data_IF_179147906471
#
_entry.id   IF_179147906471
#
_cell.length_a   1.000
_cell.length_b   1.000
_cell.length_c   1.000
_cell.angle_alpha   90.00
_cell.angle_beta   90.00
_cell.angle_gamma   90.00
#
_symmetry.space_group_name_H-M   'P 1'
#
loop_
_entity.id
_entity.type
_entity.pdbx_description
1 polymer ?
#
# COMPACT_ATOMS: atom_id res chain seq x y z
N UNK A 1 13.52 1.55 15.54
CA UNK A 1 14.68 0.48 14.92
C UNK A 1 13.84 -0.10 14.10
N UNK A 2 12.53 -0.04 13.50
CA UNK A 2 11.31 -0.70 12.08
C UNK A 2 11.39 -0.40 10.50
N UNK A 3 12.28 0.46 10.38
CA UNK A 3 11.53 0.88 8.86
C UNK A 3 12.95 0.03 7.87
N UNK A 4 13.81 -0.33 8.56
CA UNK A 4 14.70 -1.44 7.93
C UNK A 4 14.40 -2.39 6.75
N UNK A 5 13.27 -2.84 7.12
CA UNK A 5 12.75 -4.33 6.49
C UNK A 5 11.65 -4.19 6.19
N UNK A 6 10.92 -2.88 5.41
CA UNK A 6 9.03 -3.05 5.35
C UNK A 6 9.13 -3.30 3.45
N UNK A 7 7.92 -3.97 3.20
CA UNK A 7 7.82 -4.01 1.82
C UNK A 7 6.19 -3.33 1.96
N UNK A 8 5.73 -2.31 1.05
CA UNK A 8 4.79 -1.78 0.11
C UNK A 8 4.35 -2.72 -0.89
N UNK A 9 2.93 -3.38 -0.55
CA UNK A 9 1.79 -3.86 -1.05
C UNK A 9 1.09 -3.20 -1.74
N UNK A 10 0.90 -3.43 -3.14
CA UNK A 10 0.18 -2.53 -3.47
C UNK A 10 -1.17 -3.28 -3.64
N UNK A 11 -2.33 -2.28 -3.68
CA UNK A 11 -3.11 -2.57 -3.32
C UNK A 11 -4.28 -2.03 -4.94
N UNK A 12 -4.52 -2.83 -5.35
CA UNK A 12 -4.58 -2.31 -6.79
C UNK A 12 -6.17 -3.06 -7.64
N UNK A 13 -6.39 -3.09 -9.14
CA UNK A 13 -7.78 -3.37 -8.83
C UNK A 13 -8.16 -5.10 -9.50
N UNK A 14 -9.46 -5.09 -10.15
CA UNK A 14 -9.85 -6.19 -10.65
C UNK A 14 -8.85 -7.81 -10.30
N UNK A 15 -8.73 -8.39 -11.10
CA UNK A 15 -8.32 -9.55 -10.76
C UNK A 15 -6.87 -9.56 -9.69
N UNK A 16 -6.06 -8.98 -9.82
CA UNK A 16 -5.03 -8.84 -9.00
C UNK A 16 -5.15 -8.65 -7.59
N UNK A 17 -6.65 -7.46 -7.48
CA UNK A 17 -7.29 -7.03 -6.24
C UNK A 17 -7.55 -8.42 -5.63
N UNK A 18 -8.15 -9.37 -6.38
CA UNK A 18 -8.72 -11.01 -5.49
C UNK A 18 -7.82 -11.70 -5.19
N UNK A 19 -6.69 -11.78 -6.00
CA UNK A 19 -5.65 -12.47 -5.49
C UNK A 19 -5.03 -12.00 -4.15
N UNK A 20 -4.77 -10.74 -3.95
CA UNK A 20 -4.50 -10.22 -2.92
C UNK A 20 -4.55 -10.84 -1.68
N UNK A 21 -6.24 -10.60 -1.69
CA UNK A 21 -6.84 -11.33 -0.62
C UNK A 21 -6.61 -13.12 -0.15
N UNK A 22 -6.03 -13.77 -1.23
CA UNK A 22 -5.56 -15.07 -1.16
C UNK A 22 -3.99 -15.36 -0.61
N UNK A 23 -3.03 -14.13 -0.94
CA UNK A 23 -1.97 -14.70 -1.40
C UNK A 23 -1.03 -13.62 -0.22
N UNK A 24 -1.69 -12.63 -0.08
CA UNK A 24 -0.72 -11.68 0.91
C UNK A 24 -0.86 -12.05 2.18
N UNK A 25 -2.22 -12.82 3.07
CA UNK A 25 -1.73 -13.31 4.05
C UNK A 25 -0.70 -14.64 4.29
N UNK A 26 -0.70 -15.70 3.20
CA UNK A 26 0.64 -15.97 3.16
C UNK A 26 1.98 -15.41 2.98
N UNK A 27 2.16 -14.67 2.62
CA UNK A 27 3.43 -13.59 2.12
C UNK A 27 3.89 -13.04 3.28
N UNK A 28 2.69 -12.69 4.43
CA UNK A 28 2.90 -11.84 5.22
C UNK A 28 3.40 -12.99 6.37
N UNK A 29 2.62 -14.19 6.39
CA UNK A 29 2.98 -15.07 7.66
C UNK A 29 4.49 -15.71 7.40
N UNK A 30 5.42 -15.98 6.25
CA UNK A 30 6.37 -15.90 5.87
C UNK A 30 7.26 -15.22 6.32
N UNK A 31 7.25 -13.58 5.81
CA UNK A 31 7.69 -12.76 6.19
C UNK A 31 8.28 -12.14 7.69
N UNK A 32 6.85 -12.71 8.24
CA UNK A 32 6.85 -12.38 9.60
C UNK A 32 8.17 -12.87 10.10
N UNK A 33 8.21 -14.22 9.80
CA UNK A 33 9.70 -14.68 10.57
C UNK A 33 11.24 -14.15 10.30
N UNK A 34 11.22 -13.12 9.53
CA UNK A 34 12.84 -12.46 8.83
C UNK A 34 12.35 -10.86 10.18
N UNK A 35 11.20 -10.88 10.30
CA UNK A 35 11.00 -9.56 10.96
C UNK A 35 10.66 -8.94 9.43
N UNK A 36 10.39 -9.02 8.57
CA UNK A 36 10.17 -8.01 7.69
C UNK A 36 8.31 -7.78 7.67
N UNK A 37 7.83 -6.40 7.50
CA UNK A 37 6.54 -6.00 7.54
C UNK A 37 6.14 -5.50 6.11
N UNK A 38 5.25 -5.88 5.90
CA UNK A 38 4.23 -5.23 4.87
C UNK A 38 3.15 -4.65 5.32
N UNK A 39 3.24 -3.22 4.37
CA UNK A 39 2.29 -2.49 4.51
C UNK A 39 1.81 -2.08 2.97
N UNK A 40 0.26 -1.93 2.86
CA UNK A 40 -0.78 -1.78 1.80
C UNK A 40 -0.47 -0.69 1.46
N UNK A 41 -0.24 -0.13 0.20
CA UNK A 41 -0.48 1.02 -0.89
C UNK A 41 -1.37 1.22 -1.57
N UNK A 42 -2.90 1.49 -1.51
CA UNK A 42 -4.06 1.52 -2.22
C UNK A 42 -3.82 2.62 -3.43
N UNK A 43 -3.14 1.98 -4.61
CA UNK A 43 -3.34 2.65 -5.88
C UNK A 43 -4.28 2.56 -6.86
N UNK A 44 -5.17 1.63 -6.26
CA UNK A 44 -6.85 1.39 -7.19
C UNK A 44 -7.20 2.19 -8.18
N UNK A 45 -7.86 2.68 -8.98
CA UNK A 45 -8.40 3.85 -9.45
C UNK A 45 -9.73 4.26 -8.72
N UNK A 46 -10.10 3.64 -7.73
CA UNK A 46 -10.90 4.46 -6.39
C UNK A 46 -10.11 5.40 -5.47
N UNK A 47 -9.13 3.96 -4.92
CA UNK A 47 -8.47 5.56 -4.13
C UNK A 47 -7.44 6.31 -4.70
N UNK A 48 -7.58 6.64 -5.70
CA UNK A 48 -6.61 7.44 -6.58
C UNK A 48 -7.67 8.75 -6.76
N UNK A 49 -9.09 8.15 -7.17
CA UNK A 49 -10.13 8.97 -7.44
C UNK A 49 -10.66 9.85 -5.83
N UNK A 50 -10.37 9.24 -5.24
CA UNK A 50 -10.77 9.49 -3.74
C UNK A 50 -9.85 10.47 -2.84
N UNK A 51 -8.55 10.44 -3.28
CA UNK A 51 -7.54 11.08 -2.67
C UNK A 51 -7.09 12.25 -3.62
N UNK A 52 -7.36 12.58 -4.50
CA UNK A 52 -7.66 14.11 -5.27
C UNK A 52 -8.71 14.98 -5.51
N UNK A 53 -9.76 14.08 -4.50
CA UNK A 53 -10.75 14.82 -4.24
C UNK A 53 -11.50 15.27 -2.97
N UNK A 54 -10.78 15.41 -1.89
CA UNK A 54 -10.67 15.23 -0.40
C UNK A 54 -11.64 16.06 0.50
N UNK A 55 -11.54 17.69 -0.42
CA UNK A 55 -12.73 18.50 -0.34
C UNK A 55 -14.19 18.32 -0.32
N UNK A 56 -14.79 17.37 -1.79
CA UNK A 56 -15.75 17.11 -1.63
C UNK A 56 -16.57 15.45 -0.76
N UNK A 57 -15.41 15.20 0.11
CA UNK A 57 -15.46 14.01 0.81
C UNK A 57 -15.74 14.60 2.55
N UNK A 58 -16.40 13.84 3.29
CA UNK A 58 -16.47 14.09 4.67
C UNK A 58 -15.30 13.57 5.36
N UNK A 59 -14.96 13.91 6.45
CA UNK A 59 -13.65 13.72 6.86
C UNK A 59 -13.02 11.97 7.15
N UNK A 60 -14.67 11.17 7.64
CA UNK A 60 -14.41 9.56 7.31
C UNK A 60 -14.09 9.21 6.32
N UNK A 61 -14.46 9.47 5.08
CA UNK A 61 -14.11 8.82 3.79
C UNK A 61 -13.21 9.17 3.13
N UNK A 62 -12.36 10.05 3.96
CA UNK A 62 -10.93 10.78 3.01
C UNK A 62 -9.76 9.64 3.21
N UNK A 63 -9.22 9.65 1.93
CA UNK A 63 -7.62 8.34 2.03
C UNK A 63 -6.49 9.12 1.75
N UNK A 64 -5.48 8.66 2.33
CA UNK A 64 -3.99 9.18 1.86
C UNK A 64 -4.31 9.23 0.38
N UNK A 65 -3.39 9.69 -0.51
CA UNK A 65 -2.71 9.70 -1.69
C UNK A 65 -1.16 8.85 -1.69
N UNK A 66 -1.84 7.41 -1.17
CA UNK A 66 -0.40 6.32 -1.25
C UNK A 66 0.16 6.46 -2.66
N UNK A 67 -0.61 7.19 -3.94
CA UNK A 67 0.66 6.85 -4.90
C UNK A 67 1.50 8.52 -4.90
N UNK A 68 1.32 9.09 -4.59
CA UNK A 68 1.97 10.53 -4.23
C UNK A 68 3.27 9.64 -3.56
N UNK A 69 2.80 9.38 -2.25
CA UNK A 69 3.56 8.91 -0.87
C UNK A 69 4.39 7.72 -1.61
N UNK A 70 4.09 7.11 -2.19
CA UNK A 70 4.86 5.92 -3.27
C UNK A 70 6.03 6.56 -4.35
N UNK A 71 5.80 7.51 -4.73
CA UNK A 71 6.55 8.32 -5.84
C UNK A 71 7.47 9.46 -5.12
N UNK A 72 7.43 9.75 -3.97
CA UNK A 72 8.63 10.24 -2.88
C UNK A 72 9.48 8.68 -2.51
N UNK A 73 8.63 7.69 -1.56
CA UNK A 73 9.41 6.63 -0.95
C UNK A 73 10.39 5.80 -2.33
N UNK A 74 9.69 5.92 -3.52
CA UNK A 74 11.07 4.90 -4.51
C UNK A 74 12.11 5.74 -4.82
N UNK A 75 12.18 6.87 -4.44
CA UNK A 75 13.41 7.91 -4.61
C UNK A 75 14.54 7.57 -3.43
N UNK A 76 14.50 6.70 -2.39
CA UNK A 76 15.00 6.13 -1.43
C UNK A 76 15.49 5.04 -1.34
N UNK A 77 17.39 4.60 -1.47
CA UNK A 77 17.32 3.25 -2.07
C UNK A 77 17.04 2.01 -0.83
N UNK A 78 16.17 2.57 -0.01
CA UNK A 78 16.11 1.63 1.03
C UNK A 78 14.80 0.75 0.62
N UNK A 79 13.71 1.89 0.01
CA UNK A 79 12.64 1.43 -0.57
C UNK A 79 12.59 0.27 -0.66
N UNK A 80 11.26 -0.52 -0.73
CA UNK A 80 10.68 -1.79 -1.42
C UNK A 80 10.01 -1.77 -1.65
N UNK A 81 8.76 -1.66 -2.79
CA UNK A 81 7.63 -2.12 -3.93
C UNK A 81 7.20 -2.92 -4.49
#
# INVERSE_FOLDING_TARGET
MSDKFKIYWTKVDEAPYLATFSLLPAVERFLKAAGINVEIKDISVAGRILANFPEYLKEDQRVPDDLGELAELVKLPDTNV
#
